data_IF_550333673193
#
_entry.id   IF_550333673193
#
_cell.length_a   1.000
_cell.length_b   1.000
_cell.length_c   1.000
_cell.angle_alpha   90.00
_cell.angle_beta   90.00
_cell.angle_gamma   90.00
#
_symmetry.space_group_name_H-M   'P 1'
#
loop_
_entity.id
_entity.type
_entity.pdbx_description
1 polymer ?
#
# COMPACT_ATOMS: atom_id res chain seq x y z
N UNK A 1 8.29 -46.14 44.41
CA UNK A 1 9.47 -45.24 43.83
C UNK A 1 8.87 -44.10 43.35
N UNK A 2 8.51 -42.83 44.17
CA UNK A 2 8.26 -41.53 43.60
C UNK A 2 9.50 -40.75 42.92
N UNK A 3 9.67 -40.89 41.78
CA UNK A 3 10.79 -39.62 40.76
C UNK A 3 10.70 -38.60 41.37
N UNK A 4 11.10 -37.64 42.13
CA UNK A 4 11.76 -36.85 42.50
C UNK A 4 12.33 -36.30 41.29
N UNK A 5 11.69 -35.05 40.19
CA UNK A 5 12.15 -34.46 39.64
C UNK A 5 12.69 -33.19 40.31
N UNK A 6 14.43 -33.22 39.65
CA UNK A 6 15.41 -32.49 40.67
C UNK A 6 15.19 -31.39 40.34
N UNK A 7 14.11 -30.13 40.46
CA UNK A 7 14.09 -28.64 40.10
C UNK A 7 14.67 -27.99 39.34
N UNK A 8 15.92 -28.39 39.03
CA UNK A 8 17.10 -27.75 38.67
C UNK A 8 16.84 -27.14 37.16
N UNK A 9 15.69 -27.28 36.10
CA UNK A 9 15.39 -26.83 34.89
C UNK A 9 14.13 -27.14 34.75
N UNK A 10 13.16 -26.35 34.32
CA UNK A 10 11.71 -26.09 33.75
C UNK A 10 11.81 -26.15 32.85
N UNK A 11 10.86 -26.33 31.84
CA UNK A 11 10.16 -25.71 30.67
C UNK A 11 9.62 -24.21 30.92
N UNK A 12 9.28 -23.57 30.15
CA UNK A 12 9.14 -22.19 30.18
C UNK A 12 7.23 -22.43 30.35
N UNK A 13 6.58 -23.02 29.57
CA UNK A 13 5.20 -23.79 29.76
C UNK A 13 5.11 -24.27 31.19
N UNK A 14 5.93 -25.17 31.67
CA UNK A 14 5.77 -25.19 33.61
C UNK A 14 5.78 -24.81 34.26
N UNK A 15 6.75 -23.08 33.82
CA UNK A 15 7.05 -22.62 34.54
C UNK A 15 6.16 -21.35 34.67
N UNK A 16 4.89 -21.26 34.23
CA UNK A 16 4.06 -20.26 33.93
C UNK A 16 3.18 -20.24 35.32
N UNK A 17 3.05 -19.06 35.86
CA UNK A 17 2.62 -19.01 37.06
C UNK A 17 3.28 -19.20 38.59
N UNK A 18 5.08 -19.18 38.38
CA UNK A 18 5.69 -19.67 39.39
C UNK A 18 6.36 -18.22 39.35
N UNK A 19 7.16 -18.09 40.52
CA UNK A 19 7.89 -16.89 40.67
C UNK A 19 8.75 -17.56 41.46
N UNK A 20 10.05 -17.02 41.21
CA UNK A 20 11.36 -17.40 41.61
C UNK A 20 12.18 -16.00 41.69
N UNK A 21 13.65 -16.06 42.54
CA UNK A 21 14.49 -14.94 42.85
C UNK A 21 14.95 -14.37 41.68
N UNK A 22 15.65 -15.82 40.77
CA UNK A 22 16.39 -15.24 39.37
C UNK A 22 16.27 -16.09 38.38
N UNK A 23 15.73 -15.58 37.85
CA UNK A 23 15.66 -16.70 36.43
C UNK A 23 16.48 -16.76 35.32
N UNK A 24 16.71 -17.79 34.81
CA UNK A 24 17.89 -18.10 33.84
C UNK A 24 17.60 -18.95 32.90
N UNK A 25 16.78 -18.12 31.42
CA UNK A 25 16.60 -18.44 30.40
C UNK A 25 17.69 -18.98 29.11
N UNK A 26 17.47 -20.19 28.82
CA UNK A 26 18.64 -20.98 27.37
C UNK A 26 17.58 -20.74 26.28
N UNK A 27 17.95 -20.05 24.89
CA UNK A 27 17.25 -20.40 23.77
C UNK A 27 18.13 -20.58 23.23
N UNK A 28 17.67 -21.55 22.37
CA UNK A 28 18.34 -22.90 21.73
C UNK A 28 18.24 -22.81 20.43
N UNK A 29 16.78 -22.28 20.04
CA UNK A 29 16.15 -22.23 18.80
C UNK A 29 15.47 -20.89 18.07
N UNK A 30 15.35 -20.21 17.18
CA UNK A 30 14.88 -19.35 16.66
C UNK A 30 13.38 -19.98 16.38
N UNK A 31 12.34 -20.85 16.75
CA UNK A 31 11.91 -21.20 16.40
C UNK A 31 10.83 -21.44 17.90
N UNK A 32 11.42 -20.75 18.98
CA UNK A 32 10.76 -20.49 20.40
C UNK A 32 9.54 -19.27 19.98
N UNK A 33 8.85 -19.18 20.70
CA UNK A 33 7.51 -17.88 20.49
C UNK A 33 8.07 -17.07 21.56
N UNK A 34 7.59 -15.80 20.77
CA UNK A 34 7.92 -14.21 21.49
C UNK A 34 6.72 -14.62 23.03
N UNK A 35 5.80 -15.60 22.95
CA UNK A 35 4.81 -15.98 23.90
C UNK A 35 5.51 -16.41 25.35
N UNK A 36 6.23 -17.59 24.97
CA UNK A 36 7.60 -18.36 25.71
C UNK A 36 9.00 -18.02 25.83
N UNK A 37 9.03 -16.84 25.28
CA UNK A 37 10.26 -15.93 25.97
C UNK A 37 10.02 -14.66 26.74
N UNK A 38 8.89 -14.56 26.51
CA UNK A 38 7.94 -13.81 27.63
C UNK A 38 7.71 -14.00 28.89
N UNK A 39 7.21 -15.17 29.01
CA UNK A 39 7.14 -16.39 30.13
C UNK A 39 8.65 -17.01 30.72
N UNK A 40 9.47 -16.63 30.00
CA UNK A 40 11.18 -16.95 30.36
C UNK A 40 11.14 -15.72 31.15
N UNK A 41 11.08 -14.77 30.41
CA UNK A 41 12.01 -13.48 30.99
C UNK A 41 11.34 -12.99 32.08
N UNK A 42 10.00 -13.10 32.42
CA UNK A 42 9.29 -12.63 33.70
C UNK A 42 8.68 -13.58 34.61
N UNK A 43 9.48 -14.47 35.13
CA UNK A 43 10.00 -15.34 36.48
C UNK A 43 10.72 -14.53 37.38
N UNK A 44 11.70 -14.11 37.04
CA UNK A 44 13.08 -14.02 38.20
C UNK A 44 12.08 -12.01 38.90
N UNK A 45 12.04 -12.27 40.24
CA UNK A 45 11.75 -11.13 40.87
C UNK A 45 13.12 -10.05 41.40
N UNK A 46 14.16 -10.50 40.78
CA UNK A 46 15.71 -9.77 41.07
C UNK A 46 16.47 -9.34 39.65
N UNK A 47 16.51 -10.80 39.11
CA UNK A 47 17.04 -10.98 37.81
C UNK A 47 15.91 -12.06 36.63
N UNK A 48 16.32 -11.48 35.11
CA UNK A 48 15.96 -12.40 34.77
C UNK A 48 17.19 -12.09 33.45
N UNK A 49 17.74 -13.52 33.09
CA UNK A 49 19.00 -13.45 32.10
C UNK A 49 18.55 -14.83 30.96
N UNK A 50 18.83 -14.26 29.70
CA UNK A 50 19.01 -15.05 28.54
C UNK A 50 20.25 -15.52 28.17
N UNK A 51 20.44 -16.61 27.88
CA UNK A 51 21.48 -17.45 27.20
C UNK A 51 21.15 -17.71 26.02
N UNK A 52 21.62 -17.02 25.00
CA UNK A 52 21.38 -17.29 23.63
C UNK A 52 22.36 -18.25 22.72
N UNK A 53 21.92 -19.42 22.19
CA UNK A 53 23.01 -20.12 21.51
C UNK A 53 23.21 -19.97 20.42
N UNK A 54 24.32 -19.44 20.19
CA UNK A 54 24.41 -18.91 18.66
C UNK A 54 25.07 -20.09 17.55
N UNK A 55 25.67 -21.04 18.38
CA UNK A 55 26.09 -22.43 17.93
C UNK A 55 25.20 -23.50 16.88
N UNK A 56 25.33 -24.00 15.79
CA UNK A 56 24.46 -24.78 15.10
C UNK A 56 24.97 -25.87 14.79
N UNK A 57 25.64 -26.39 16.04
CA UNK A 57 25.40 -27.59 16.53
C UNK A 57 24.61 -28.97 16.00
N UNK A 58 23.47 -28.68 15.68
CA UNK A 58 22.43 -29.57 15.56
C UNK A 58 21.95 -29.83 14.08
N UNK A 59 23.00 -28.61 12.73
CA UNK A 59 22.53 -28.81 11.30
C UNK A 59 23.36 -30.17 10.72
N UNK A 60 23.06 -30.55 9.89
CA UNK A 60 24.34 -31.36 9.46
C UNK A 60 24.87 -30.46 8.27
N UNK A 61 26.38 -30.30 7.63
CA UNK A 61 26.99 -29.73 7.07
C UNK A 61 26.25 -29.25 5.91
N UNK A 62 25.46 -29.45 4.92
CA UNK A 62 24.40 -29.18 3.93
C UNK A 62 22.79 -27.98 4.16
N UNK A 63 23.03 -28.23 5.69
CA UNK A 63 21.73 -27.27 5.87
C UNK A 63 22.71 -25.85 6.54
N UNK A 64 23.58 -25.65 6.51
CA UNK A 64 24.42 -24.31 6.69
C UNK A 64 24.10 -23.29 5.89
N UNK A 65 23.84 -22.30 5.83
CA UNK A 65 23.70 -21.77 4.87
C UNK A 65 25.12 -20.13 5.49
N UNK A 66 25.95 -20.28 4.81
CA UNK A 66 27.20 -19.37 4.94
C UNK A 66 26.95 -18.33 5.17
N UNK A 67 25.60 -17.52 4.84
CA UNK A 67 25.34 -16.09 4.07
C UNK A 67 24.81 -14.94 5.27
N UNK A 68 24.06 -15.95 6.74
CA UNK A 68 23.81 -15.77 7.69
C UNK A 68 24.40 -15.52 9.06
N UNK A 69 25.65 -14.26 9.39
CA UNK A 69 26.33 -14.87 11.01
C UNK A 69 24.65 -14.57 11.87
N UNK A 70 24.35 -15.86 12.23
CA UNK A 70 23.26 -15.55 12.85
C UNK A 70 23.89 -15.09 14.76
N UNK A 71 23.97 -13.59 14.92
CA UNK A 71 24.20 -13.17 15.57
C UNK A 71 22.93 -13.28 17.21
N UNK A 72 23.69 -13.16 17.98
CA UNK A 72 22.16 -13.50 19.40
C UNK A 72 21.16 -12.47 18.74
N UNK A 73 21.22 -11.27 18.21
CA UNK A 73 20.34 -10.06 17.99
C UNK A 73 19.29 -10.29 16.92
N UNK A 74 20.47 -11.65 15.42
CA UNK A 74 18.70 -11.51 14.98
C UNK A 74 17.97 -13.00 15.63
N UNK A 75 18.47 -13.78 16.05
CA UNK A 75 17.75 -15.12 16.91
C UNK A 75 16.83 -14.47 17.60
N UNK A 76 16.97 -13.30 18.37
CA UNK A 76 15.88 -12.91 19.42
C UNK A 76 15.39 -11.80 18.43
N UNK A 77 15.52 -11.24 17.59
CA UNK A 77 14.47 -10.27 16.60
C UNK A 77 13.32 -11.63 15.62
N UNK A 78 14.22 -13.01 15.34
CA UNK A 78 12.67 -13.66 14.92
C UNK A 78 12.10 -14.23 15.69
N UNK A 79 12.69 -14.37 16.88
CA UNK A 79 11.48 -15.06 18.07
C UNK A 79 10.45 -14.00 18.62
N UNK A 80 10.39 -12.61 17.99
CA UNK A 80 10.22 -11.38 18.54
C UNK A 80 9.00 -11.10 17.33
N UNK A 81 9.47 -11.62 16.21
CA UNK A 81 8.16 -11.83 15.27
C UNK A 81 7.33 -13.53 15.20
N UNK A 82 7.74 -14.57 16.12
CA UNK A 82 7.30 -15.17 16.18
C UNK A 82 6.15 -15.67 17.42
N UNK A 83 4.77 -15.12 17.07
CA UNK A 83 3.64 -15.47 17.66
C UNK A 83 3.37 -17.15 17.28
N UNK A 84 2.97 -17.50 18.79
CA UNK A 84 2.42 -18.86 18.82
C UNK A 84 1.41 -18.71 19.50
N UNK A 85 0.98 -17.66 19.36
CA UNK A 85 -1.41 -17.76 19.21
C UNK A 85 -1.28 -18.44 17.75
N UNK A 86 -2.11 -19.26 17.71
CA UNK A 86 -3.45 -20.57 16.96
C UNK A 86 -4.79 -19.26 17.05
N UNK A 87 -4.40 -18.38 15.58
CA UNK A 87 -5.07 -17.32 15.68
C UNK A 87 -6.67 -17.76 16.23
N UNK A 88 -7.27 -17.09 16.40
CA UNK A 88 -8.77 -17.59 17.04
C UNK A 88 -9.64 -17.58 15.83
N UNK A 89 -10.45 -18.42 14.85
CA UNK A 89 -11.13 -18.36 14.26
C UNK A 89 -11.89 -16.98 13.81
N UNK A 90 -12.03 -16.36 14.63
CA UNK A 90 -12.31 -14.99 14.67
C UNK A 90 -11.50 -13.64 14.01
N UNK A 91 -10.17 -13.90 14.63
CA UNK A 91 -8.67 -13.34 13.96
C UNK A 91 -8.76 -13.37 12.78
N UNK A 92 -8.56 -14.78 12.47
CA UNK A 92 -8.66 -15.53 10.76
C UNK A 92 -9.53 -15.17 10.15
N UNK A 93 -10.85 -15.12 10.54
CA UNK A 93 -11.80 -14.35 10.00
C UNK A 93 -11.65 -12.99 9.40
N UNK A 94 -11.64 -11.97 10.20
CA UNK A 94 -11.31 -10.25 10.19
C UNK A 94 -9.77 -9.86 9.48
N UNK A 95 -8.58 -10.93 9.57
CA UNK A 95 -7.62 -10.51 8.66
C UNK A 95 -7.38 -11.57 7.49
N UNK A 96 -8.75 -11.97 7.29
CA UNK A 96 -9.04 -12.93 6.01
C UNK A 96 -10.23 -11.79 4.93
N UNK A 97 -11.17 -11.11 5.72
CA UNK A 97 -11.75 -9.84 5.22
C UNK A 97 -11.02 -8.54 4.92
N UNK A 98 -10.20 -8.78 5.73
CA UNK A 98 -9.48 -7.36 5.73
C UNK A 98 -8.49 -7.74 4.36
N UNK A 99 -7.89 -8.62 4.35
CA UNK A 99 -7.27 -9.32 2.65
C UNK A 99 -8.07 -9.37 1.55
N UNK A 100 -9.16 -10.09 1.92
CA UNK A 100 -10.42 -9.79 0.75
C UNK A 100 -10.71 -8.74 0.12
N UNK A 101 -10.99 -8.13 1.00
CA UNK A 101 -11.66 -7.13 1.21
C UNK A 101 -10.39 -5.39 1.17
N UNK A 102 -9.12 -5.47 0.71
CA UNK A 102 -7.94 -4.67 0.54
C UNK A 102 -8.61 -3.92 -0.55
N UNK A 103 -8.15 -2.63 -0.94
CA UNK A 103 -8.41 -1.32 -1.65
C UNK A 103 -7.63 -1.97 -2.93
N UNK A 104 -6.14 -2.75 -2.62
CA UNK A 104 -5.52 -3.31 -3.95
C UNK A 104 -6.47 -4.46 -4.63
N UNK A 105 -6.93 -5.43 -3.83
CA UNK A 105 -7.99 -6.36 -4.30
C UNK A 105 -9.16 -5.86 -5.16
N UNK A 106 -9.82 -5.11 -4.83
CA UNK A 106 -11.40 -4.57 -5.72
C UNK A 106 -10.80 -3.35 -6.46
N UNK A 107 -9.78 -2.82 -6.54
CA UNK A 107 -9.23 -2.03 -7.25
C UNK A 107 -8.20 -3.21 -8.73
N UNK A 108 -7.83 -4.14 -8.35
CA UNK A 108 -7.19 -5.10 -9.08
C UNK A 108 -8.69 -6.20 -9.91
N UNK A 109 -10.12 -6.16 -9.19
CA UNK A 109 -11.06 -6.97 -9.54
C UNK A 109 -11.36 -6.00 -10.64
N UNK A 110 -11.92 -4.66 -10.27
CA UNK A 110 -12.39 -3.30 -11.11
C UNK A 110 -11.51 -3.09 -12.32
N UNK A 111 -9.68 -2.98 -12.37
CA UNK A 111 -9.39 -2.68 -13.58
C UNK A 111 -9.43 -3.87 -14.69
N UNK A 112 -9.41 -5.43 -14.07
CA UNK A 112 -9.87 -6.43 -15.01
C UNK A 112 -11.23 -6.51 -15.57
N UNK A 113 -11.94 -5.66 -14.93
CA UNK A 113 -13.79 -5.92 -15.30
C UNK A 113 -13.27 -4.27 -16.56
N UNK A 114 -12.61 -3.54 -16.00
CA UNK A 114 -12.78 -2.42 -16.67
C UNK A 114 -11.77 -2.33 -18.11
N UNK A 115 -11.10 -3.30 -18.30
CA UNK A 115 -10.44 -3.99 -19.58
C UNK A 115 -11.35 -4.15 -20.50
N UNK A 116 -11.92 -5.30 -20.04
CA UNK A 116 -12.83 -6.23 -20.79
C UNK A 116 -13.85 -5.05 -21.52
N UNK A 117 -14.56 -3.92 -20.35
CA UNK A 117 -16.01 -3.75 -20.63
C UNK A 117 -15.49 -2.29 -21.40
N UNK A 118 -14.29 -1.52 -21.70
CA UNK A 118 -13.70 -0.64 -22.53
C UNK A 118 -13.12 -1.32 -23.68
N UNK A 119 -13.25 -2.32 -24.15
CA UNK A 119 -11.84 -2.91 -25.41
C UNK A 119 -12.84 -2.08 -26.75
N UNK A 120 -13.97 -1.96 -26.93
CA UNK A 120 -14.79 -1.58 -28.21
C UNK A 120 -14.88 -0.26 -28.17
N UNK A 121 -14.61 0.27 -26.98
CA UNK A 121 -15.12 2.08 -26.55
C UNK A 121 -13.06 2.49 -27.63
N UNK A 122 -12.15 1.32 -26.78
CA UNK A 122 -10.54 1.64 -27.40
C UNK A 122 -10.14 1.72 -28.80
N UNK A 123 -11.45 0.73 -29.13
CA UNK A 123 -10.85 0.01 -30.20
C UNK A 123 -11.57 1.51 -31.41
N UNK A 124 -12.41 1.69 -31.30
CA UNK A 124 -13.44 2.88 -31.57
C UNK A 124 -12.83 4.14 -31.65
N UNK A 125 -12.34 4.51 -30.47
CA UNK A 125 -11.56 5.85 -30.22
C UNK A 125 -9.99 6.09 -31.16
N UNK A 126 -9.53 4.85 -30.98
CA UNK A 126 -7.99 4.55 -31.88
C UNK A 126 -8.29 4.84 -33.29
N UNK A 127 -9.37 4.02 -33.88
CA UNK A 127 -10.05 4.46 -34.84
C UNK A 127 -10.30 5.76 -36.00
N UNK A 128 -10.73 6.36 -34.74
CA UNK A 128 -11.01 8.02 -34.93
C UNK A 128 -9.73 8.49 -34.32
N UNK A 129 -9.27 8.76 -33.78
CA UNK A 129 -7.67 8.63 -34.19
C UNK A 129 -6.48 8.92 -35.29
N UNK A 130 -7.21 8.16 -35.94
CA UNK A 130 -6.71 7.88 -37.33
C UNK A 130 -5.64 6.86 -37.87
N UNK A 131 -5.92 5.90 -36.77
CA UNK A 131 -5.10 4.21 -36.79
C UNK A 131 -5.78 3.66 -37.82
N UNK A 132 -5.00 2.88 -38.71
CA UNK A 132 -5.94 2.07 -39.58
C UNK A 132 -6.44 0.30 -38.43
N UNK A 133 -7.47 -0.19 -39.12
CA UNK A 133 -8.24 -1.44 -38.36
C UNK A 133 -7.33 -2.40 -38.66
N UNK A 134 -6.27 -2.24 -39.51
CA UNK A 134 -5.40 -3.47 -39.23
C UNK A 134 -4.26 -3.23 -38.36
N UNK A 135 -3.80 -1.72 -37.87
CA UNK A 135 -2.36 -1.37 -37.12
C UNK A 135 -3.09 -1.80 -35.90
N UNK A 136 -4.82 -1.68 -35.74
CA UNK A 136 -5.27 -1.94 -34.31
C UNK A 136 -5.62 -3.37 -33.90
N UNK A 137 -6.29 -4.38 -35.37
CA UNK A 137 -6.17 -5.32 -35.09
C UNK A 137 -4.91 -6.13 -34.47
N UNK A 138 -3.67 -5.33 -35.04
CA UNK A 138 -2.63 -6.28 -34.68
C UNK A 138 -1.97 -5.63 -33.28
N UNK A 139 -2.26 -4.34 -32.84
CA UNK A 139 -2.07 -3.51 -31.24
C UNK A 139 -2.78 -4.61 -30.36
N UNK A 140 -3.99 -5.09 -30.88
CA UNK A 140 -5.20 -5.84 -29.86
C UNK A 140 -4.21 -6.72 -29.23
N UNK A 141 -3.71 -7.72 -30.45
CA UNK A 141 -3.08 -8.60 -29.82
C UNK A 141 -1.99 -9.01 -28.66
N UNK A 142 -1.32 -7.30 -28.75
CA UNK A 142 0.02 -7.34 -27.99
C UNK A 142 -0.82 -7.26 -26.50
N UNK A 143 0.39 -7.67 -25.49
CA UNK A 143 0.50 -7.62 -24.70
C UNK A 143 0.65 -6.20 -23.76
N UNK A 144 0.98 -5.50 -25.04
CA UNK A 144 1.15 -3.82 -24.77
C UNK A 144 -0.06 -2.89 -25.17
N UNK A 145 -1.16 -3.58 -25.49
CA UNK A 145 -2.36 -2.69 -25.31
C UNK A 145 -3.17 -2.64 -24.12
N UNK A 146 -3.45 -3.87 -23.06
CA UNK A 146 -3.44 -3.91 -21.74
C UNK A 146 -3.02 -2.85 -20.86
N UNK A 147 -1.71 -2.38 -21.59
CA UNK A 147 -1.11 -1.11 -20.31
C UNK A 147 -1.53 0.13 -20.97
N UNK A 148 -1.58 0.12 -22.33
CA UNK A 148 -1.78 1.16 -23.15
C UNK A 148 -3.23 1.92 -22.26
N UNK A 149 -4.33 0.80 -22.69
CA UNK A 149 -5.89 1.45 -22.52
C UNK A 149 -5.99 1.09 -20.92
N UNK A 150 -5.02 1.16 -19.87
CA UNK A 150 -5.11 1.54 -18.55
C UNK A 150 -4.31 2.80 -18.45
N UNK A 151 -3.52 3.05 -19.37
CA UNK A 151 -2.82 4.60 -19.06
C UNK A 151 -3.52 5.27 -19.70
N UNK A 152 -4.57 5.13 -20.91
CA UNK A 152 -5.51 5.98 -21.36
C UNK A 152 -6.72 6.49 -20.57
N UNK A 153 -6.85 5.42 -19.90
CA UNK A 153 -8.25 5.47 -18.52
C UNK A 153 -7.65 6.18 -17.40
N UNK A 154 -6.35 6.30 -17.35
CA UNK A 154 -5.51 7.19 -16.30
C UNK A 154 -5.51 8.48 -16.80
N UNK A 155 -5.55 8.98 -18.01
CA UNK A 155 -5.33 9.57 -18.85
C UNK A 155 -6.68 10.87 -18.81
N UNK A 156 -7.50 9.67 -18.82
CA UNK A 156 -9.52 10.14 -18.92
C UNK A 156 -9.68 10.64 -17.50
N UNK A 157 -9.46 10.00 -16.18
CA UNK A 157 -9.77 10.05 -15.05
C UNK A 157 -9.33 11.25 -14.63
N UNK A 158 -7.77 11.61 -14.98
CA UNK A 158 -7.49 12.83 -14.34
C UNK A 158 -7.79 14.49 -15.52
N UNK A 159 -8.73 13.40 -15.91
CA UNK A 159 -9.29 15.34 -16.72
C UNK A 159 -8.92 15.63 -18.10
N UNK A 160 -8.13 15.02 -18.60
CA UNK A 160 -7.92 15.13 -19.99
C UNK A 160 -9.25 14.49 -21.15
N UNK A 161 -9.06 15.54 -22.07
CA UNK A 161 -10.10 14.94 -22.95
C UNK A 161 -9.15 13.91 -24.03
N UNK A 162 -9.46 12.55 -23.78
CA UNK A 162 -9.19 11.59 -24.99
C UNK A 162 -9.51 11.91 -26.14
N UNK A 163 -10.73 12.44 -26.62
CA UNK A 163 -11.16 12.41 -28.11
C UNK A 163 -10.27 13.73 -28.79
N UNK A 164 -9.46 14.62 -28.07
CA UNK A 164 -8.72 15.72 -28.75
C UNK A 164 -7.70 15.35 -29.09
N UNK A 165 -7.24 14.43 -27.71
CA UNK A 165 -5.65 14.16 -27.87
C UNK A 165 -5.18 12.84 -28.92
N UNK A 166 -6.50 11.74 -28.45
CA UNK A 166 -5.54 10.81 -29.11
C UNK A 166 -5.34 11.26 -30.91
N UNK A 167 -5.89 11.92 -31.66
CA UNK A 167 -5.40 12.43 -32.94
C UNK A 167 -4.09 13.21 -32.92
N UNK A 168 -3.81 13.63 -31.68
CA UNK A 168 -2.14 14.44 -31.63
C UNK A 168 -1.60 12.99 -31.13
N UNK A 169 -2.08 12.18 -30.25
CA UNK A 169 -1.00 10.98 -29.83
C UNK A 169 -0.80 10.26 -31.10
N UNK A 170 -1.75 9.87 -32.28
CA UNK A 170 -1.45 8.72 -32.90
C UNK A 170 -0.72 9.96 -34.31
N UNK A 171 -1.13 10.51 -35.17
CA UNK A 171 -0.35 11.41 -35.83
C UNK A 171 0.82 12.35 -35.56
N UNK A 172 1.65 12.12 -34.49
CA UNK A 172 2.77 12.78 -34.12
C UNK A 172 4.08 11.74 -34.83
N UNK A 173 3.99 12.23 -35.44
CA UNK A 173 5.40 11.31 -36.24
C UNK A 173 4.64 10.17 -37.19
N UNK A 174 5.55 9.45 -38.02
CA UNK A 174 4.92 8.26 -38.65
C UNK A 174 4.66 7.06 -37.96
N UNK A 175 3.96 6.20 -37.89
CA UNK A 175 3.69 4.69 -37.31
C UNK A 175 4.11 3.54 -38.18
N UNK A 176 4.49 3.64 -39.30
CA UNK A 176 5.28 2.98 -40.53
C UNK A 176 6.06 2.20 -40.00
N UNK A 177 6.45 0.72 -40.08
CA UNK A 177 7.54 0.09 -39.67
C UNK A 177 7.82 0.19 -37.98
N UNK A 178 6.95 0.10 -37.26
CA UNK A 178 7.34 0.54 -35.69
C UNK A 178 7.08 -1.24 -35.01
N UNK A 179 8.08 -1.56 -34.47
CA UNK A 179 8.00 -2.95 -33.93
C UNK A 179 6.89 -2.96 -33.00
N UNK A 180 6.91 -2.24 -32.18
CA UNK A 180 6.04 -2.40 -30.83
C UNK A 180 5.35 -0.96 -30.79
N UNK A 181 4.18 -0.87 -31.50
CA UNK A 181 3.40 0.28 -31.58
C UNK A 181 3.05 0.85 -30.05
N UNK A 182 2.35 -0.46 -29.44
CA UNK A 182 1.86 0.02 -27.99
C UNK A 182 2.99 1.03 -27.31
N UNK A 183 3.90 0.49 -27.48
CA UNK A 183 5.36 1.45 -26.46
C UNK A 183 5.25 2.31 -27.10
N UNK A 184 5.07 2.91 -28.50
CA UNK A 184 5.22 3.93 -28.83
C UNK A 184 4.72 4.32 -28.59
N UNK A 185 2.92 4.57 -28.66
CA UNK A 185 1.76 5.12 -28.16
C UNK A 185 2.01 5.47 -26.97
N UNK A 186 2.13 4.95 -26.07
CA UNK A 186 2.37 5.22 -24.16
C UNK A 186 3.37 6.16 -24.33
N UNK A 187 5.05 6.01 -24.79
CA UNK A 187 5.37 7.05 -24.52
C UNK A 187 4.95 8.68 -25.53
N UNK A 188 4.07 8.58 -26.50
CA UNK A 188 3.83 9.53 -27.12
C UNK A 188 2.50 10.14 -25.77
N UNK A 189 1.75 9.37 -25.28
CA UNK A 189 0.86 9.41 -24.33
C UNK A 189 1.56 10.67 -23.03
N UNK A 190 2.89 10.20 -22.32
CA UNK A 190 2.91 10.43 -21.61
C UNK A 190 3.95 12.26 -22.03
N UNK A 191 4.32 11.92 -23.19
CA UNK A 191 4.69 13.37 -23.65
C UNK A 191 3.75 13.99 -23.68
N UNK A 192 2.47 13.79 -24.25
CA UNK A 192 1.11 14.78 -24.47
C UNK A 192 0.55 15.23 -22.95
N UNK A 193 0.52 14.37 -22.26
CA UNK A 193 -0.03 14.62 -20.55
C UNK A 193 1.24 15.53 -20.20
N UNK A 194 2.18 15.72 -20.24
CA UNK A 194 3.49 16.45 -19.87
C UNK A 194 3.00 18.12 -20.59
N UNK A 195 2.40 17.92 -21.61
CA UNK A 195 2.06 19.49 -22.29
C UNK A 195 0.83 19.97 -22.24
N UNK A 196 -0.16 19.34 -22.19
CA UNK A 196 -1.58 19.71 -21.89
C UNK A 196 -2.16 19.48 -21.16
N UNK A 197 -2.50 20.33 -20.25
CA UNK A 197 -3.16 20.43 -18.67
C UNK A 197 -4.79 19.87 -18.36
N UNK A 198 -4.86 18.98 -17.55
CA UNK A 198 -5.80 18.38 -17.46
C UNK A 198 -7.14 19.47 -16.81
N UNK A 199 -8.31 19.34 -17.20
CA UNK A 199 -9.50 19.51 -16.36
C UNK A 199 -9.58 19.20 -15.20
N UNK A 200 -9.57 19.89 -13.76
CA UNK A 200 -10.23 19.38 -12.59
C UNK A 200 -11.50 19.19 -12.44
N UNK A 201 -12.71 19.93 -13.30
CA UNK A 201 -13.86 19.61 -13.28
C UNK A 201 -14.11 17.87 -14.22
N UNK A 202 -13.27 17.57 -14.82
CA UNK A 202 -13.22 16.14 -15.12
C UNK A 202 -12.26 15.08 -14.67
N UNK A 203 -11.81 15.05 -13.34
CA UNK A 203 -11.09 14.20 -12.44
C UNK A 203 -12.30 13.65 -12.37
N UNK A 204 -11.99 11.90 -12.03
CA UNK A 204 -12.93 10.99 -11.86
C UNK A 204 -12.26 9.88 -11.53
N UNK A 205 -12.05 10.15 -10.13
CA UNK A 205 -11.45 8.82 -9.36
C UNK A 205 -11.98 8.54 -8.17
N UNK A 206 -12.24 6.79 -7.94
CA UNK A 206 -12.71 5.70 -7.17
C UNK A 206 -11.78 5.70 -5.93
N UNK A 207 -12.10 6.37 -4.64
CA UNK A 207 -11.37 6.61 -3.34
C UNK A 207 -10.04 7.52 -3.70
N UNK A 208 -10.29 8.69 -4.70
CA UNK A 208 -9.28 9.39 -4.55
C UNK A 208 -7.82 8.58 -5.58
N UNK A 209 -8.30 7.31 -6.02
CA UNK A 209 -6.94 6.86 -6.48
C UNK A 209 -7.24 6.08 -7.79
N UNK A 210 -8.43 5.01 -7.79
CA UNK A 210 -8.44 4.25 -8.71
C UNK A 210 -9.15 5.10 -9.90
N UNK A 211 -8.49 5.19 -11.07
CA UNK A 211 -9.09 5.42 -12.54
C UNK A 211 -10.61 5.15 -12.87
N UNK A 212 -11.59 5.87 -12.99
CA UNK A 212 -13.31 5.76 -13.35
C UNK A 212 -13.15 4.87 -14.53
N UNK A 213 -13.91 3.96 -15.29
CA UNK A 213 -13.95 3.92 -16.34
C UNK A 213 -15.43 3.76 -16.59
N UNK A 214 -15.16 4.97 -17.63
CA UNK A 214 -16.70 5.45 -18.50
C UNK A 214 -16.95 4.94 -19.67
N UNK A 215 -17.94 5.20 -20.97
CA UNK A 215 -18.30 4.99 -21.80
C UNK A 215 -18.58 3.43 -21.61
N UNK A 216 -18.97 2.40 -20.77
CA UNK A 216 -19.56 1.29 -20.34
C UNK A 216 -21.00 1.07 -21.21
N UNK A 217 -21.15 0.10 -22.09
CA UNK A 217 -22.29 0.18 -22.90
C UNK A 217 -22.86 -1.67 -22.65
N UNK A 218 -22.38 -2.64 -21.96
CA UNK A 218 -22.75 -3.34 -21.23
C UNK A 218 -23.62 -3.54 -20.48
N UNK A 219 -24.41 -3.52 -19.48
CA UNK A 219 -25.36 -3.25 -18.66
C UNK A 219 -24.90 -4.06 -16.97
N UNK A 220 -24.06 -5.35 -17.31
CA UNK A 220 -24.07 -6.41 -16.50
C UNK A 220 -22.55 -6.05 -16.20
N UNK A 221 -21.33 -5.42 -17.16
CA UNK A 221 -19.95 -5.04 -16.94
C UNK A 221 -20.47 -3.54 -15.73
N UNK A 222 -21.57 -2.90 -16.49
CA UNK A 222 -21.59 -1.38 -15.74
C UNK A 222 -21.65 -1.26 -14.26
N UNK A 223 -22.98 -2.77 -13.95
CA UNK A 223 -23.04 -3.16 -12.67
C UNK A 223 -22.04 -3.55 -11.76
N UNK A 224 -21.47 -4.39 -12.54
CA UNK A 224 -19.85 -5.07 -11.79
C UNK A 224 -19.33 -4.05 -11.55
N UNK A 225 -19.01 -3.18 -12.31
CA UNK A 225 -18.02 -1.75 -11.97
C UNK A 225 -18.62 -1.18 -10.77
N UNK A 226 -20.12 -1.06 -10.73
CA UNK A 226 -20.50 0.25 -9.81
C UNK A 226 -20.70 -0.91 -8.53
N UNK A 227 -20.69 -2.22 -8.72
CA UNK A 227 -20.61 -2.86 -7.23
C UNK A 227 -19.21 -2.54 -6.61
N UNK A 228 -17.92 -2.81 -7.58
CA UNK A 228 -16.69 -3.16 -6.75
C UNK A 228 -16.30 -1.52 -6.54
N UNK A 229 -16.98 -0.24 -7.45
CA UNK A 229 -16.67 1.21 -6.86
C UNK A 229 -17.34 1.71 -5.44
N UNK A 230 -18.54 0.69 -5.50
CA UNK A 230 -19.55 1.13 -3.75
C UNK A 230 -18.12 -0.04 -2.73
N UNK A 231 -17.85 -0.80 -2.62
CA UNK A 231 -16.81 -1.67 -1.67
C UNK A 231 -15.79 -0.74 -1.57
N UNK A 232 -14.81 -0.29 -2.51
CA UNK A 232 -13.70 0.69 -2.43
C UNK A 232 -13.75 1.58 -1.57
N UNK A 233 -15.04 2.42 -1.78
CA UNK A 233 -15.62 3.28 -0.94
C UNK A 233 -15.93 3.20 0.16
N UNK A 234 -16.86 1.97 0.86
CA UNK A 234 -16.84 1.78 1.96
C UNK A 234 -16.03 1.04 2.61
N UNK A 235 -14.71 0.40 1.88
CA UNK A 235 -13.64 0.27 2.26
C UNK A 235 -12.91 1.21 2.86
N UNK A 236 -12.77 2.22 2.30
CA UNK A 236 -11.59 3.62 2.69
C UNK A 236 -13.07 4.29 3.79
N UNK A 237 -14.04 4.50 3.74
CA UNK A 237 -14.78 5.39 4.70
C UNK A 237 -14.83 4.11 6.11
N UNK A 238 -14.47 2.96 6.31
CA UNK A 238 -14.53 2.11 7.57
C UNK A 238 -12.18 2.27 7.62
N UNK A 239 -11.36 2.52 6.81
CA UNK A 239 -10.45 2.67 7.27
C UNK A 239 -9.72 4.40 7.76
N UNK A 240 -10.94 4.99 6.97
CA UNK A 240 -10.34 6.80 7.62
C UNK A 240 -11.43 6.73 8.98
N UNK A 241 -12.66 5.89 9.19
CA UNK A 241 -13.16 5.80 10.61
C UNK A 241 -11.73 5.15 11.82
N UNK A 242 -11.58 4.13 11.38
CA UNK A 242 -10.13 3.39 12.09
C UNK A 242 -9.14 4.27 12.38
N UNK A 243 -8.70 4.89 11.45
CA UNK A 243 -7.61 6.12 11.40
C UNK A 243 -7.81 7.32 12.55
N UNK A 244 -8.98 7.63 12.15
CA UNK A 244 -9.36 8.52 13.41
C UNK A 244 -9.50 8.75 14.77
N UNK A 245 -10.09 6.81 15.18
CA UNK A 245 -10.99 6.63 16.07
C UNK A 245 -9.60 6.13 17.30
N UNK A 246 -8.45 5.36 16.68
CA UNK A 246 -7.13 4.66 16.42
C UNK A 246 -6.09 5.18 15.85
N UNK A 247 -5.33 7.11 15.87
CA UNK A 247 -4.67 7.17 15.61
C UNK A 247 -2.92 6.60 15.78
N UNK A 248 -2.44 6.28 14.35
CA UNK A 248 -1.66 5.39 14.32
C UNK A 248 -0.15 6.82 14.02
N UNK A 249 0.59 6.28 14.28
CA UNK A 249 2.46 6.87 14.10
C UNK A 249 1.97 8.25 13.07
N UNK A 250 1.91 7.74 11.93
CA UNK A 250 2.20 8.64 11.00
C UNK A 250 1.07 9.77 10.86
N UNK A 251 -0.17 9.69 11.53
CA UNK A 251 -1.22 10.45 11.74
C UNK A 251 -0.65 12.72 12.15
N UNK A 252 0.62 11.93 12.96
CA UNK A 252 1.22 13.06 13.46
C UNK A 252 1.54 14.40 12.85
N UNK A 253 2.20 13.31 11.63
CA UNK A 253 2.59 14.68 10.45
C UNK A 253 1.59 15.41 9.91
N UNK A 254 0.11 15.22 10.51
CA UNK A 254 -1.14 15.97 9.78
C UNK A 254 -1.64 16.84 10.89
N UNK A 255 -0.63 17.12 11.97
CA UNK A 255 -1.24 17.54 13.17
C UNK A 255 -1.14 19.13 12.86
N UNK A 256 -1.88 20.09 13.16
CA UNK A 256 -1.78 21.57 12.89
C UNK A 256 -2.16 21.65 11.18
N UNK A 257 -2.91 21.00 10.79
CA UNK A 257 -3.99 20.71 9.20
C UNK A 257 -5.17 21.90 9.46
N UNK A 258 -6.03 22.50 9.27
CA UNK A 258 -7.18 22.63 8.91
C UNK A 258 -8.45 21.16 9.09
N UNK A 259 -9.21 21.18 9.74
CA UNK A 259 -10.22 19.42 10.04
C UNK A 259 -10.48 19.45 8.51
N UNK A 260 -11.10 20.13 7.74
CA UNK A 260 -11.03 19.35 6.21
C UNK A 260 -10.24 19.19 5.79
N UNK A 261 -8.95 19.72 5.64
CA UNK A 261 -7.78 19.51 4.97
C UNK A 261 -7.06 18.40 5.32
N UNK A 262 -7.34 18.43 6.89
CA UNK A 262 -6.89 17.41 7.58
C UNK A 262 -7.75 15.76 7.32
N UNK A 263 -8.92 15.68 6.90
CA UNK A 263 -9.70 14.53 6.77
C UNK A 263 -9.26 14.42 5.57
N UNK A 264 -9.24 15.29 4.21
CA UNK A 264 -9.06 15.27 2.60
C UNK A 264 -7.53 13.91 2.99
N UNK A 265 -6.69 15.03 3.50
CA UNK A 265 -5.33 14.15 3.80
C UNK A 265 -5.31 12.80 4.24
N UNK A 266 -5.97 12.21 5.60
CA UNK A 266 -5.82 11.18 5.98
C UNK A 266 -6.79 10.26 5.09
N UNK A 267 -8.03 10.53 4.27
CA UNK A 267 -8.31 9.81 3.35
C UNK A 267 -7.52 9.14 2.09
N UNK A 268 -6.78 10.03 1.85
CA UNK A 268 -6.05 9.83 0.71
C UNK A 268 -4.57 8.88 0.89
N UNK A 269 -4.16 9.24 2.16
CA UNK A 269 -3.04 8.31 2.51
C UNK A 269 -3.04 7.02 3.03
N UNK A 270 -4.97 6.61 4.16
CA UNK A 270 -5.45 5.85 3.98
C UNK A 270 -5.90 5.21 3.05
N UNK A 271 -6.28 5.27 1.66
CA UNK A 271 -6.40 4.82 0.76
C UNK A 271 -5.21 4.15 0.11
N UNK A 272 -4.24 5.26 0.09
CA UNK A 272 -3.04 5.04 -0.64
C UNK A 272 -1.95 4.16 0.33
N UNK A 273 -2.17 3.81 1.81
CA UNK A 273 -1.70 2.66 2.76
C UNK A 273 -2.30 1.63 2.36
N UNK A 274 -3.32 1.24 2.10
CA UNK A 274 -4.34 0.25 1.99
C UNK A 274 -3.80 -0.30 0.53
N UNK A 275 -3.96 0.23 -0.41
CA UNK A 275 -3.60 0.05 -1.31
C UNK A 275 -2.69 -1.13 -1.68
N UNK A 276 -1.38 -0.04 -0.94
CA UNK A 276 0.16 -0.76 -1.48
C UNK A 276 0.86 -1.52 -0.41
N UNK A 277 0.07 -1.42 0.98
CA UNK A 277 0.59 -2.70 1.56
C UNK A 277 1.66 -1.36 3.17
N UNK A 278 1.27 -0.02 2.57
CA UNK A 278 2.45 0.28 3.70
C UNK A 278 2.20 0.69 5.04
N UNK A 279 2.98 -0.05 5.83
CA UNK A 279 2.96 -0.53 7.02
C UNK A 279 3.88 1.07 7.78
N UNK A 280 4.93 1.50 7.15
CA UNK A 280 5.48 2.40 7.67
C UNK A 280 5.03 3.32 8.86
N UNK A 281 5.69 3.94 9.55
CA UNK A 281 5.45 5.17 10.31
C UNK A 281 5.04 6.69 9.48
N UNK A 282 5.65 6.70 8.16
CA UNK A 282 5.88 7.86 7.53
C UNK A 282 4.23 7.30 6.66
N UNK A 283 3.48 8.39 6.35
CA UNK A 283 2.00 8.70 5.83
C UNK A 283 2.15 7.50 4.57
N UNK A 284 3.27 7.84 3.67
CA UNK A 284 3.46 7.39 2.25
C UNK A 284 4.64 6.36 2.12
N UNK A 285 5.37 6.24 2.86
CA UNK A 285 6.55 5.21 2.93
C UNK A 285 7.96 5.81 2.12
N UNK A 286 8.21 4.99 1.74
CA UNK A 286 9.67 5.50 0.64
C UNK A 286 9.03 5.88 -0.62
N UNK A 287 9.85 6.41 -1.10
CA UNK A 287 9.55 7.23 -2.96
C UNK A 287 9.48 5.56 -4.16
N UNK A 288 8.53 5.13 -4.14
CA UNK A 288 8.41 4.29 -4.90
C UNK A 288 9.09 3.88 -6.32
N UNK A 289 10.06 2.71 -6.67
CA UNK A 289 9.92 2.80 -8.29
C UNK A 289 9.33 2.21 -9.40
N UNK A 290 7.87 1.56 -8.48
CA UNK A 290 6.81 1.05 -9.79
C UNK A 290 6.61 2.44 -10.07
N UNK A 291 5.79 2.57 -11.31
CA UNK A 291 5.35 3.40 -11.84
C UNK A 291 4.01 3.63 -11.48
N UNK A 292 3.07 2.55 -11.41
CA UNK A 292 1.92 2.28 -11.04
C UNK A 292 1.81 3.07 -9.90
N UNK A 293 2.40 2.66 -8.33
CA UNK A 293 2.55 2.92 -7.36
C UNK A 293 3.23 4.47 -7.35
N UNK A 294 4.03 5.26 -8.45
CA UNK A 294 4.37 6.22 -8.43
C UNK A 294 3.22 7.24 -8.46
N UNK A 295 2.92 6.90 -9.05
CA UNK A 295 1.40 8.02 -10.03
C UNK A 295 0.71 8.40 -8.47
N UNK A 296 0.11 7.12 -7.64
CA UNK A 296 -0.60 7.12 -7.18
C UNK A 296 0.31 7.86 -5.77
N UNK A 297 1.23 7.51 -5.05
CA UNK A 297 2.12 8.47 -4.31
C UNK A 297 2.32 9.88 -5.12
N UNK A 298 2.52 9.86 -5.87
CA UNK A 298 2.56 11.41 -6.30
C UNK A 298 0.98 12.16 -6.31
N UNK A 299 0.25 11.85 -6.05
CA UNK A 299 -1.28 12.23 -5.96
C UNK A 299 -1.60 12.58 -4.77
N UNK A 300 -1.29 11.08 -3.85
CA UNK A 300 -1.36 11.43 -2.49
C UNK A 300 0.01 12.55 -1.82
N UNK A 301 0.76 12.34 -2.17
CA UNK A 301 2.01 12.95 -1.79
C UNK A 301 1.59 15.06 -1.80
N UNK A 302 0.40 15.39 -3.19
CA UNK A 302 0.18 16.44 -3.51
C UNK A 302 -1.33 17.10 -2.31
N UNK A 303 -1.92 16.24 -1.76
CA UNK A 303 -2.95 16.58 -1.60
C UNK A 303 -2.46 16.95 0.74
N UNK A 304 -0.96 16.10 0.38
CA UNK A 304 -0.52 16.48 2.12
C UNK A 304 0.26 18.16 1.63
N UNK A 305 0.88 18.06 0.77
CA UNK A 305 1.60 19.20 0.59
C UNK A 305 0.90 20.70 0.26
N UNK A 306 -0.30 20.46 -0.50
CA UNK A 306 -1.28 21.08 -0.35
C UNK A 306 -1.88 22.12 0.74
N UNK A 307 -2.40 21.19 1.75
CA UNK A 307 -2.74 21.13 3.09
C UNK A 307 -1.81 21.71 4.38
N UNK A 308 -0.33 21.69 3.86
CA UNK A 308 0.38 22.56 5.16
C UNK A 308 0.64 23.78 4.91
N UNK A 309 0.28 24.46 6.22
CA UNK A 309 0.34 25.95 6.01
C UNK A 309 1.79 26.45 5.22
N UNK A 310 1.76 27.50 4.86
CA UNK A 310 3.32 28.03 4.16
C UNK A 310 3.96 28.28 5.50
N UNK A 311 5.10 28.38 5.66
CA UNK A 311 5.80 28.25 6.59
C UNK A 311 6.41 29.95 6.89
N UNK A 312 6.06 30.47 5.94
CA UNK A 312 5.54 32.47 5.94
C UNK A 312 4.59 32.84 6.77
N UNK A 313 3.05 32.12 6.82
CA UNK A 313 2.29 32.35 7.32
C UNK A 313 2.22 32.21 8.91
N UNK A 314 3.04 31.31 9.08
CA UNK A 314 3.12 31.28 10.86
C UNK A 314 3.68 32.19 11.48
N UNK A 315 4.86 32.77 10.48
CA UNK A 315 5.89 34.05 11.06
C UNK A 315 5.08 34.95 11.53
N UNK A 316 3.85 35.05 10.40
CA UNK A 316 3.47 36.48 10.50
C UNK A 316 2.60 36.84 11.69
N UNK A 317 1.60 35.30 11.69
CA UNK A 317 0.84 35.45 12.93
C UNK A 317 1.64 35.86 14.50
N UNK A 318 3.20 35.22 14.53
CA UNK A 318 3.88 35.53 15.91
C UNK A 318 4.43 36.51 16.11
N UNK A 319 4.55 37.80 15.18
CA UNK A 319 4.81 38.69 14.56
C UNK A 319 4.04 39.40 15.19
N UNK A 320 2.81 39.32 14.77
CA UNK A 320 1.42 40.52 14.72
C UNK A 320 0.77 40.71 16.77
N UNK A 321 0.83 39.43 17.18
CA UNK A 321 0.79 38.99 18.59
C UNK A 321 1.46 39.33 19.62
N UNK A 322 2.91 39.56 19.45
CA UNK A 322 4.07 40.29 19.74
C UNK A 322 3.91 41.91 19.67
N UNK A 323 3.50 42.42 18.87
CA UNK A 323 3.21 44.30 18.67
C UNK A 323 1.49 44.59 19.79
N UNK A 324 1.04 44.25 20.49
CA UNK A 324 0.00 44.40 21.18
C UNK A 324 0.29 44.85 22.52
N UNK A 325 1.82 45.28 23.10
CA UNK A 325 1.68 45.30 25.01
C UNK A 325 2.81 46.30 24.52
N UNK A 326 2.65 47.45 24.80
CA UNK A 326 3.35 48.95 25.35
C UNK A 326 2.61 49.96 25.47
N UNK A 327 2.14 50.14 26.63
CA UNK A 327 1.91 51.96 26.87
C UNK A 327 0.59 52.57 26.42
#
# INVERSE_FOLDING_TARGET
>A
MRLQNLGYAITAHRAQGSTVDTAHAIVHSPEMTRESLYVAMTRGRESNRAYIATDQHHLEEHQHRDDLQMTARSILYGILQHVGAEQSAHETTTAEQDMWGSLAQLAAEYDTIAQEAQLDRWVTLLEHGGLTPEAIDDLVETESFGILTTDLRRLEADGHDINDLLPRITLAGSIDGVEDLGSLLRYRIQKVAATYQPSARRVSLIAGLVPRATGITDPAMQQALQEREQLMQQRLDALTTTAIERPEPWMRTLDGMDPEARLTAVRAVAAYRDRWGITSTSPLGPVPNDDAQRVDYERARGLLTNHQPDPQDVASGAQQRRSGRTL
#
